data_IF_170330214636
#
_entry.id   IF_170330214636
#
_cell.length_a   1.000
_cell.length_b   1.000
_cell.length_c   1.000
_cell.angle_alpha   90.00
_cell.angle_beta   90.00
_cell.angle_gamma   90.00
#
_symmetry.space_group_name_H-M   'P 1'
#
loop_
_entity.id
_entity.type
_entity.pdbx_description
1 polymer ?
#
# COMPACT_ATOMS: atom_id res chain seq x y z
N UNK A 1 -14.05 6.73 -28.07
CA UNK A 1 -13.88 6.98 -26.26
C UNK A 1 -15.43 6.48 -26.09
N UNK A 2 -16.58 6.02 -26.50
CA UNK A 2 -17.62 5.02 -26.30
C UNK A 2 -16.69 3.76 -25.28
N UNK A 3 -16.17 2.71 -25.78
CA UNK A 3 -15.60 1.66 -25.20
C UNK A 3 -14.91 1.76 -23.99
N UNK A 4 -14.11 3.16 -24.04
CA UNK A 4 -13.72 3.35 -22.43
C UNK A 4 -14.56 3.61 -21.29
N UNK A 5 -15.54 4.42 -21.63
CA UNK A 5 -16.35 4.55 -20.88
C UNK A 5 -17.48 3.46 -20.76
N UNK A 6 -17.63 2.20 -21.14
CA UNK A 6 -18.51 0.88 -20.85
C UNK A 6 -17.67 0.80 -19.95
N UNK A 7 -16.21 0.22 -20.26
CA UNK A 7 -15.07 -0.07 -19.63
C UNK A 7 -15.12 0.20 -18.20
N UNK A 8 -15.46 1.52 -18.09
CA UNK A 8 -14.90 2.24 -16.79
C UNK A 8 -16.46 2.24 -15.88
N UNK A 9 -17.65 1.67 -16.79
CA UNK A 9 -19.05 1.92 -16.29
C UNK A 9 -19.41 0.65 -15.20
N UNK A 10 -18.64 -0.55 -15.88
CA UNK A 10 -18.37 -1.65 -15.03
C UNK A 10 -17.40 -2.09 -14.12
N UNK A 11 -16.14 -1.57 -14.24
CA UNK A 11 -14.86 -1.33 -13.40
C UNK A 11 -14.64 -0.17 -11.88
N UNK A 12 -15.81 1.07 -12.21
CA UNK A 12 -15.69 1.58 -11.22
C UNK A 12 -16.50 1.32 -10.22
N UNK A 13 -16.40 0.12 -9.16
CA UNK A 13 -17.11 -0.68 -8.26
C UNK A 13 -16.20 -0.42 -6.87
N UNK A 14 -16.50 -1.20 -6.14
CA UNK A 14 -15.72 -1.84 -4.92
C UNK A 14 -14.22 -2.76 -5.45
N UNK A 15 -14.86 -3.34 -6.33
CA UNK A 15 -14.14 -4.53 -6.85
C UNK A 15 -13.08 -4.29 -7.41
N UNK A 16 -12.91 -3.01 -7.86
CA UNK A 16 -11.82 -2.31 -8.28
C UNK A 16 -10.22 -2.62 -7.68
N UNK A 17 -9.87 -2.92 -8.07
CA UNK A 17 -8.40 -2.71 -7.19
C UNK A 17 -7.31 -1.50 -7.45
N UNK A 18 -7.26 -1.31 -8.88
CA UNK A 18 -6.56 0.04 -9.26
C UNK A 18 -6.70 0.36 -11.19
N UNK A 19 -6.86 1.80 -11.13
CA UNK A 19 -6.16 1.58 -12.68
C UNK A 19 -5.12 2.34 -12.67
N UNK A 20 -4.33 2.11 -13.98
CA UNK A 20 -3.21 2.96 -13.86
C UNK A 20 -3.00 3.49 -15.63
N UNK A 21 -2.72 5.10 -15.49
CA UNK A 21 -3.07 5.88 -17.07
C UNK A 21 -1.30 5.83 -17.33
N UNK A 22 -0.42 5.92 -18.44
CA UNK A 22 0.54 6.22 -18.76
C UNK A 22 0.91 6.51 -19.82
N UNK A 23 2.29 6.07 -20.41
CA UNK A 23 2.92 6.42 -21.37
C UNK A 23 1.91 8.07 -22.42
N UNK A 24 2.64 9.18 -21.59
CA UNK A 24 2.18 10.47 -22.49
C UNK A 24 2.51 10.73 -23.81
N UNK A 25 2.07 11.34 -24.54
CA UNK A 25 2.01 11.85 -25.81
C UNK A 25 2.96 13.13 -25.88
N UNK A 26 2.88 13.72 -25.12
CA UNK A 26 3.89 14.91 -24.80
C UNK A 26 5.00 14.50 -23.17
N UNK A 27 6.26 14.76 -23.65
CA UNK A 27 7.02 14.69 -22.19
C UNK A 27 6.97 15.58 -21.17
N UNK A 28 6.27 16.66 -21.39
CA UNK A 28 6.12 18.02 -20.13
C UNK A 28 4.31 17.53 -19.84
N UNK A 29 4.59 17.18 -18.72
CA UNK A 29 3.22 16.90 -17.84
C UNK A 29 3.26 15.47 -17.17
N UNK A 30 2.05 15.26 -16.95
CA UNK A 30 1.60 14.17 -16.18
C UNK A 30 2.56 12.84 -16.17
N UNK A 31 3.63 12.17 -15.79
CA UNK A 31 3.99 10.67 -16.37
C UNK A 31 3.17 9.59 -16.14
N UNK A 32 2.31 9.68 -15.39
CA UNK A 32 1.68 8.17 -14.12
C UNK A 32 0.41 8.69 -14.26
N UNK A 33 -0.76 7.85 -13.92
CA UNK A 33 -2.25 8.45 -12.96
C UNK A 33 -2.22 7.32 -12.68
N UNK A 34 -2.55 7.01 -11.27
CA UNK A 34 -2.79 5.78 -10.34
C UNK A 34 -4.10 5.96 -9.84
N UNK A 35 -5.13 5.55 -9.93
CA UNK A 35 -6.33 5.13 -9.42
C UNK A 35 -6.96 4.20 -8.46
N UNK A 36 -7.29 4.38 -7.41
CA UNK A 36 -7.78 3.35 -6.39
C UNK A 36 -9.03 3.55 -5.86
N UNK A 37 -9.80 2.72 -5.63
CA UNK A 37 -11.26 3.02 -4.61
C UNK A 37 -10.42 3.35 -3.69
N UNK A 38 -11.22 3.99 -2.42
CA UNK A 38 -11.18 4.33 -1.34
C UNK A 38 -12.79 4.58 -0.50
N UNK A 39 -12.86 4.16 1.04
CA UNK A 39 -13.62 4.49 2.08
C UNK A 39 -13.69 6.18 2.14
N UNK A 40 -14.27 7.23 2.13
CA UNK A 40 -13.86 8.28 2.66
C UNK A 40 -15.51 8.70 2.97
N UNK A 41 -15.62 8.88 4.60
CA UNK A 41 -17.09 9.37 5.16
C UNK A 41 -18.05 8.36 4.70
N UNK A 42 -17.65 7.10 4.62
CA UNK A 42 -18.64 5.99 4.09
C UNK A 42 -19.36 5.83 3.01
N UNK A 43 -18.61 6.89 2.39
CA UNK A 43 -18.99 6.71 0.34
C UNK A 43 -17.52 6.08 -0.53
N UNK A 44 -17.97 5.30 -1.25
CA UNK A 44 -17.20 4.92 -2.06
C UNK A 44 -16.64 6.23 -3.46
N UNK A 45 -15.37 6.23 -3.11
CA UNK A 45 -15.06 7.53 -3.94
C UNK A 45 -13.70 6.74 -4.64
N UNK A 46 -13.06 6.91 -5.81
CA UNK A 46 -11.89 7.48 -6.52
C UNK A 46 -10.37 7.84 -6.14
N UNK A 47 -9.98 7.70 -5.52
CA UNK A 47 -8.27 8.24 -5.33
C UNK A 47 -7.70 8.56 -7.10
N UNK A 48 -7.48 9.40 -6.98
CA UNK A 48 -6.83 9.25 -8.53
C UNK A 48 -5.05 10.54 -7.91
N UNK A 49 -4.29 9.87 -7.98
CA UNK A 49 -2.65 10.52 -7.88
C UNK A 49 -2.04 10.48 -9.03
N UNK A 50 -2.02 11.78 -9.16
CA UNK A 50 -1.02 12.27 -10.80
C UNK A 50 0.21 12.48 -10.61
N UNK A 51 1.31 11.53 -10.72
CA UNK A 51 2.95 11.90 -10.66
C UNK A 51 3.31 12.72 -12.06
N UNK A 52 3.58 13.98 -11.35
CA UNK A 52 4.78 14.59 -12.00
C UNK A 52 5.84 14.30 -11.86
N UNK A 53 7.07 14.73 -12.42
CA UNK A 53 9.14 15.11 -12.14
C UNK A 53 8.85 15.09 -10.94
N UNK A 54 8.41 16.10 -9.89
CA UNK A 54 8.26 16.21 -8.77
C UNK A 54 7.39 16.34 -7.61
N UNK A 55 6.47 15.76 -8.29
CA UNK A 55 4.77 16.36 -7.19
C UNK A 55 4.29 15.80 -7.79
N UNK A 56 3.48 14.83 -6.39
CA UNK A 56 2.29 14.07 -6.76
C UNK A 56 1.08 14.88 -6.16
N UNK A 57 -0.23 14.70 -7.19
CA UNK A 57 -1.69 15.74 -6.72
C UNK A 57 -2.38 14.90 -6.63
N UNK A 58 -2.83 14.80 -5.19
CA UNK A 58 -4.04 13.68 -5.09
C UNK A 58 -5.92 13.99 -5.35
N UNK A 59 -6.23 13.71 -6.02
CA UNK A 59 -8.06 13.91 -5.60
C UNK A 59 -8.92 12.90 -5.52
N UNK A 60 -9.95 13.08 -4.89
CA UNK A 60 -10.82 11.84 -4.34
C UNK A 60 -12.33 12.18 -5.25
N UNK A 61 -12.63 11.46 -5.81
CA UNK A 61 -13.53 12.10 -6.91
C UNK A 61 -14.84 10.93 -7.45
N UNK A 62 -16.04 10.95 -7.35
CA UNK A 62 -17.19 10.46 -7.69
C UNK A 62 -16.64 9.04 -8.81
N UNK A 63 -17.97 7.92 -8.97
CA UNK A 63 -17.29 7.39 -10.10
C UNK A 63 -17.61 8.29 -11.35
N UNK A 64 -18.61 9.20 -11.78
CA UNK A 64 -19.03 9.69 -12.55
C UNK A 64 -18.05 10.58 -13.29
N UNK A 65 -17.57 11.44 -12.16
CA UNK A 65 -16.73 12.48 -11.68
C UNK A 65 -15.39 12.31 -12.74
N UNK A 66 -15.25 10.87 -11.68
CA UNK A 66 -13.50 10.33 -12.32
C UNK A 66 -13.61 9.21 -14.09
N UNK A 67 -15.12 9.08 -14.68
CA UNK A 67 -14.98 8.61 -15.91
C UNK A 67 -14.66 10.10 -16.43
N UNK A 68 -15.38 10.97 -16.58
CA UNK A 68 -14.66 12.61 -17.22
C UNK A 68 -13.77 12.24 -16.84
N UNK A 69 -13.04 12.40 -16.01
CA UNK A 69 -11.77 13.10 -15.90
C UNK A 69 -10.59 11.99 -16.67
N UNK A 70 -10.48 10.54 -16.47
CA UNK A 70 -10.13 9.36 -17.32
C UNK A 70 -9.92 9.75 -18.77
N UNK A 71 -11.54 10.22 -19.26
CA UNK A 71 -11.71 10.61 -20.70
C UNK A 71 -10.51 11.30 -21.08
N UNK A 72 -11.15 12.50 -20.18
CA UNK A 72 -9.76 13.64 -21.11
C UNK A 72 -8.35 13.45 -20.35
N UNK A 73 -7.93 12.69 -19.40
CA UNK A 73 -6.58 11.74 -19.32
C UNK A 73 -5.95 11.33 -20.77
N UNK A 74 -7.42 10.27 -20.92
CA UNK A 74 -6.34 9.86 -22.16
C UNK A 74 -6.88 10.12 -23.93
N UNK A 75 -6.69 11.05 -23.66
CA UNK A 75 -6.46 12.18 -24.78
C UNK A 75 -5.28 12.41 -24.75
N UNK A 76 -4.38 12.85 -23.79
CA UNK A 76 -3.08 13.17 -23.33
C UNK A 76 -2.41 11.93 -23.13
N UNK A 77 -2.84 10.65 -23.02
CA UNK A 77 -2.14 9.47 -22.69
C UNK A 77 -2.22 8.59 -23.58
N UNK A 78 -1.48 7.41 -23.98
CA UNK A 78 -1.18 6.39 -24.93
C UNK A 78 -1.79 5.24 -24.52
N UNK A 79 -1.49 4.85 -22.95
CA UNK A 79 -2.15 3.22 -22.45
C UNK A 79 -2.79 3.48 -21.06
N UNK A 80 -4.06 2.53 -20.83
CA UNK A 80 -4.47 2.53 -19.58
C UNK A 80 -4.62 1.14 -19.16
N UNK A 81 -4.52 0.74 -18.32
CA UNK A 81 -4.78 -0.54 -17.42
C UNK A 81 -5.75 -0.45 -16.60
N UNK A 82 -6.39 -1.05 -16.76
CA UNK A 82 -7.52 -1.47 -15.17
C UNK A 82 -7.33 -2.86 -14.49
N UNK A 83 -7.12 -3.02 -13.42
CA UNK A 83 -7.03 -4.02 -13.04
C UNK A 83 -8.46 -4.24 -11.85
N UNK A 84 -9.26 -4.94 -12.07
CA UNK A 84 -10.43 -5.67 -11.23
C UNK A 84 -10.27 -7.11 -10.88
N UNK A 85 -11.32 -7.19 -9.90
CA UNK A 85 -11.00 -8.75 -9.33
C UNK A 85 -11.56 -9.83 -10.17
N UNK A 86 -12.21 -9.29 -11.02
CA UNK A 86 -12.96 -10.76 -12.33
C UNK A 86 -12.24 -10.91 -13.47
N UNK A 87 -11.23 -9.18 -13.95
CA UNK A 87 -10.48 -9.35 -15.46
C UNK A 87 -9.68 -8.11 -15.53
N UNK A 88 -8.15 -8.38 -15.91
CA UNK A 88 -7.52 -7.67 -15.88
C UNK A 88 -7.90 -6.71 -17.41
N UNK A 89 -7.57 -5.47 -17.98
CA UNK A 89 -7.84 -5.00 -19.13
C UNK A 89 -6.64 -4.10 -19.22
N UNK A 90 -6.37 -4.29 -20.47
CA UNK A 90 -5.14 -3.34 -20.98
C UNK A 90 -5.74 -2.52 -22.25
N UNK A 91 -5.59 -1.14 -22.06
CA UNK A 91 -6.19 -0.83 -23.46
C UNK A 91 -5.13 0.22 -23.82
N UNK A 92 -4.57 0.02 -24.69
CA UNK A 92 -3.82 0.75 -26.10
C UNK A 92 -4.12 1.48 -26.98
N UNK A 93 -3.71 3.26 -27.17
CA UNK A 93 -4.10 3.80 -28.01
C UNK A 93 -2.71 3.98 -28.80
N UNK A 94 -2.78 3.67 -30.31
CA UNK A 94 -1.98 4.08 -31.38
C UNK A 94 -1.53 5.44 -31.37
N UNK A 95 -0.56 5.79 -32.35
CA UNK A 95 -0.27 7.22 -32.35
C UNK A 95 -1.72 7.50 -33.81
N UNK A 96 -2.29 6.78 -34.58
CA UNK A 96 -3.33 7.37 -34.93
C UNK A 96 -4.46 7.13 -34.70
N UNK A 97 -4.77 6.71 -33.34
CA UNK A 97 -6.18 6.76 -32.53
C UNK A 97 -6.73 5.14 -32.30
N UNK A 98 -6.19 4.50 -33.71
CA UNK A 98 -6.75 3.21 -32.86
C UNK A 98 -6.64 2.54 -31.34
N UNK A 99 -7.68 2.25 -31.30
CA UNK A 99 -7.72 1.33 -29.32
C UNK A 99 -7.90 -0.01 -29.80
N UNK A 100 -6.68 -0.65 -28.84
CA UNK A 100 -6.86 -2.24 -28.73
C UNK A 100 -7.06 -2.44 -27.39
N UNK A 101 -8.06 -3.43 -26.92
CA UNK A 101 -8.51 -3.73 -25.97
C UNK A 101 -7.74 -5.29 -25.36
N UNK A 102 -7.27 -5.53 -24.63
CA UNK A 102 -6.80 -6.75 -24.25
C UNK A 102 -7.02 -7.04 -22.93
N UNK A 103 -7.90 -8.40 -23.08
CA UNK A 103 -8.99 -9.03 -21.82
C UNK A 103 -7.89 -10.28 -21.16
N UNK A 104 -7.56 -10.20 -19.72
CA UNK A 104 -6.99 -11.12 -19.68
C UNK A 104 -7.93 -12.31 -18.33
N UNK A 105 -7.83 -12.89 -18.62
CA UNK A 105 -9.01 -13.59 -16.70
C UNK A 105 -7.70 -12.51 -15.67
N UNK A 106 -8.56 -12.10 -15.13
CA UNK A 106 -8.23 -11.61 -13.85
C UNK A 106 -6.85 -12.35 -13.00
N UNK A 107 -6.33 -12.02 -13.30
CA UNK A 107 -4.27 -12.48 -12.37
C UNK A 107 -3.95 -11.60 -10.97
N UNK A 108 -5.50 -10.76 -10.82
CA UNK A 108 -5.83 -10.46 -9.58
C UNK A 108 -7.01 -11.37 -8.58
N UNK A 109 -6.95 -12.76 -8.80
CA UNK A 109 -7.48 -13.45 -8.26
C UNK A 109 -7.34 -13.92 -6.74
N UNK A 110 -6.68 -13.10 -5.83
CA UNK A 110 -6.69 -13.39 -4.75
C UNK A 110 -5.85 -11.75 -3.70
N UNK A 111 -6.04 -10.84 -4.41
CA UNK A 111 -5.43 -9.83 -4.45
C UNK A 111 -6.72 -9.19 -3.18
N UNK A 112 -7.17 -8.92 -2.06
CA UNK A 112 -8.14 -8.09 -1.45
C UNK A 112 -7.93 -6.30 -2.01
N UNK A 113 -8.93 -6.04 -2.50
CA UNK A 113 -8.80 -4.69 -2.56
C UNK A 113 -8.98 -3.63 -0.89
N UNK A 114 -7.76 -3.74 -0.66
CA UNK A 114 -8.02 -2.77 0.74
C UNK A 114 -8.17 -1.11 0.22
N UNK A 115 -9.53 -1.24 0.59
CA UNK A 115 -10.46 -0.26 0.56
C UNK A 115 -9.95 0.97 1.92
N UNK A 116 -9.37 0.67 2.51
CA UNK A 116 -8.53 1.27 3.66
C UNK A 116 -8.05 2.86 3.02
N UNK A 117 -8.51 4.37 3.06
CA UNK A 117 -7.77 5.06 3.31
C UNK A 117 -6.48 5.35 3.68
N UNK A 118 -6.49 4.82 4.79
CA UNK A 118 -5.19 4.96 5.74
C UNK A 118 -4.06 3.82 5.28
N UNK A 119 -3.26 3.47 4.98
CA UNK A 119 -2.36 2.29 5.26
C UNK A 119 -1.92 2.21 6.01
N UNK A 120 -2.53 1.04 6.96
CA UNK A 120 -2.07 0.73 8.34
C UNK A 120 -0.56 -0.02 8.15
N UNK A 121 0.24 0.49 8.91
CA UNK A 121 1.89 0.59 9.16
C UNK A 121 1.62 -0.77 9.70
N UNK A 122 2.64 -1.93 8.65
CA UNK A 122 2.67 -3.69 9.77
C UNK A 122 4.18 -3.36 10.42
N UNK A 123 3.31 -3.68 11.58
CA UNK A 123 4.64 -3.89 12.62
C UNK A 123 4.51 -5.50 13.05
N UNK A 124 6.06 -5.68 13.01
CA UNK A 124 6.40 -6.71 14.06
C UNK A 124 5.44 -7.29 15.34
N UNK A 125 5.74 -6.17 15.80
CA UNK A 125 4.66 -6.18 17.22
C UNK A 125 3.70 -5.36 17.03
N UNK A 126 2.60 -5.96 16.76
CA UNK A 126 1.43 -5.32 16.90
C UNK A 126 0.93 -4.52 17.77
N UNK A 127 0.62 -2.82 17.51
CA UNK A 127 0.50 -1.86 18.52
C UNK A 127 -0.84 -1.76 19.09
N UNK A 128 -2.11 -2.87 18.85
CA UNK A 128 -3.19 -3.00 19.45
C UNK A 128 -3.12 -4.49 20.48
N UNK A 129 -1.64 -5.28 20.30
CA UNK A 129 -1.52 -6.37 21.30
C UNK A 129 -1.15 -5.62 22.82
N UNK A 130 -1.56 -6.53 23.87
CA UNK A 130 -0.30 -5.71 24.89
C UNK A 130 0.53 -6.74 25.19
N UNK A 131 1.90 -6.04 24.92
CA UNK A 131 3.39 -6.79 24.92
C UNK A 131 4.22 -6.40 26.22
N UNK A 132 4.43 -6.92 27.21
CA UNK A 132 4.40 -7.05 28.85
C UNK A 132 5.96 -6.09 28.57
N UNK A 133 6.44 -6.38 28.17
CA UNK A 133 8.26 -5.42 27.90
C UNK A 133 8.00 -4.15 27.54
N UNK A 134 6.75 -4.20 26.57
CA UNK A 134 6.84 -2.71 26.31
C UNK A 134 5.92 -1.96 27.53
N UNK A 135 5.23 -2.29 27.90
CA UNK A 135 4.26 -1.82 29.34
C UNK A 135 5.53 -1.37 30.44
N UNK A 136 6.50 -2.49 30.28
CA UNK A 136 7.22 -2.11 31.80
C UNK A 136 8.46 -1.00 31.23
N UNK A 137 8.69 -1.15 30.02
CA UNK A 137 9.44 0.32 29.45
C UNK A 137 8.91 1.51 29.74
N UNK A 138 7.53 1.14 29.96
CA UNK A 138 6.80 2.55 29.87
C UNK A 138 6.74 3.40 28.12
N UNK A 139 7.07 2.06 26.83
CA UNK A 139 6.28 2.39 25.30
C UNK A 139 4.75 2.08 24.99
N UNK A 140 4.27 1.28 25.95
CA UNK A 140 2.91 1.27 26.02
C UNK A 140 2.11 1.23 27.56
N UNK A 141 0.64 1.64 27.59
CA UNK A 141 0.66 1.87 28.65
C UNK A 141 -0.27 0.69 29.30
N UNK A 142 -0.56 0.62 30.58
CA UNK A 142 -1.12 -0.73 30.93
C UNK A 142 -2.25 -1.09 30.36
N UNK A 143 -3.36 -0.69 29.64
CA UNK A 143 -4.37 -0.68 28.53
C UNK A 143 -3.93 -0.99 27.57
N UNK A 144 -2.68 -1.31 27.03
CA UNK A 144 -1.87 -1.64 25.74
C UNK A 144 -1.86 -0.64 24.63
N UNK A 145 -1.82 0.52 24.62
CA UNK A 145 -2.25 1.56 24.10
C UNK A 145 -0.69 2.10 24.05
N UNK A 146 0.43 2.36 22.92
CA UNK A 146 1.06 2.84 22.71
C UNK A 146 1.37 4.36 23.04
N UNK A 147 1.86 5.06 24.12
CA UNK A 147 2.26 6.23 24.45
C UNK A 147 2.84 6.80 23.41
N UNK A 148 2.12 8.27 23.32
CA UNK A 148 2.22 8.90 22.11
C UNK A 148 3.76 9.73 21.66
N UNK A 149 4.25 10.00 23.03
CA UNK A 149 5.63 10.44 22.66
C UNK A 149 6.51 9.44 23.13
N UNK A 150 6.25 8.58 23.08
CA UNK A 150 7.55 6.87 22.74
C UNK A 150 6.82 6.50 21.43
N UNK A 151 6.28 7.06 20.55
CA UNK A 151 5.53 6.12 19.20
C UNK A 151 6.76 6.12 18.66
N UNK A 152 8.03 7.20 18.39
CA UNK A 152 9.04 7.00 17.75
C UNK A 152 10.37 5.70 18.61
N UNK A 153 10.03 5.24 19.46
CA UNK A 153 11.12 4.51 20.43
C UNK A 153 10.12 2.98 19.80
N UNK A 154 8.81 3.21 19.82
CA UNK A 154 8.07 1.85 19.11
C UNK A 154 8.35 1.49 17.76
N UNK A 155 8.41 2.88 17.06
CA UNK A 155 9.06 2.14 15.36
C UNK A 155 10.47 2.12 15.33
N UNK A 156 11.38 2.43 16.77
CA UNK A 156 12.28 1.97 16.21
C UNK A 156 12.92 0.81 17.03
N UNK A 157 12.06 0.26 17.97
CA UNK A 157 12.25 -0.82 18.61
C UNK A 157 11.74 -2.51 16.83
N UNK A 158 10.65 -1.82 16.17
CA UNK A 158 9.98 -2.80 15.32
C UNK A 158 11.29 -2.49 14.20
N UNK A 159 11.79 -1.68 13.69
CA UNK A 159 12.67 -1.57 12.45
C UNK A 159 13.95 -2.31 13.36
N UNK A 160 14.30 -2.39 14.39
CA UNK A 160 15.22 -3.27 14.99
C UNK A 160 14.61 -4.52 14.51
N UNK A 161 13.67 -5.26 15.11
CA UNK A 161 13.10 -6.49 15.09
C UNK A 161 13.01 -6.95 13.19
N UNK A 162 12.65 -6.01 12.46
CA UNK A 162 13.25 -6.32 11.09
C UNK A 162 14.25 -7.06 10.56
N UNK A 163 15.58 -6.45 10.74
CA UNK A 163 16.91 -6.42 11.00
C UNK A 163 16.94 -8.19 11.67
N UNK A 164 16.38 -8.44 12.93
CA UNK A 164 16.49 -9.39 13.75
C UNK A 164 15.86 -10.44 12.68
N UNK A 165 14.52 -10.36 12.10
CA UNK A 165 14.17 -11.55 11.28
C UNK A 165 14.47 -12.11 9.97
N UNK A 166 15.47 -11.22 9.26
CA UNK A 166 16.51 -11.12 8.38
C UNK A 166 17.21 -12.37 8.70
N UNK A 167 17.98 -12.26 9.74
CA UNK A 167 19.46 -13.03 10.15
C UNK A 167 18.64 -14.36 11.11
N UNK A 168 17.40 -14.88 11.45
CA UNK A 168 17.06 -16.06 11.85
C UNK A 168 17.51 -17.61 11.46
N UNK A 169 17.43 -17.05 9.61
CA UNK A 169 17.43 -18.21 9.45
C UNK A 169 18.88 -18.70 9.34
N UNK A 170 19.55 -17.81 9.89
CA UNK A 170 21.61 -18.09 9.98
C UNK A 170 21.40 -18.24 11.54
N UNK A 171 20.46 -18.34 12.34
CA UNK A 171 20.64 -18.79 13.61
C UNK A 171 20.73 -20.44 14.22
N UNK A 172 21.60 -20.65 15.23
CA UNK A 172 22.15 -22.42 15.05
C UNK A 172 20.81 -22.64 16.14
N UNK A 173 20.27 -23.70 14.74
CA UNK A 173 19.00 -24.73 15.36
C UNK A 173 19.04 -26.12 15.90
N UNK A 174 20.26 -26.16 16.24
CA UNK A 174 20.64 -27.32 16.45
C UNK A 174 21.80 -27.83 17.86
N UNK A 175 21.86 -25.94 18.95
CA UNK A 175 22.35 -25.64 19.88
C UNK A 175 21.44 -24.47 20.27
N UNK A 176 21.65 -23.88 21.40
CA UNK A 176 21.41 -22.79 22.41
C UNK A 176 22.36 -21.57 21.60
N UNK A 177 21.84 -20.79 20.62
CA UNK A 177 22.03 -19.51 21.12
C UNK A 177 22.43 -18.81 21.44
N UNK A 178 23.35 -18.36 21.70
CA UNK A 178 24.05 -17.20 23.21
C UNK A 178 24.28 -15.99 22.53
N UNK A 179 23.67 -14.75 22.48
CA UNK A 179 23.79 -13.45 22.07
C UNK A 179 24.54 -12.35 23.63
N UNK A 180 24.72 -12.25 22.75
CA UNK A 180 26.04 -10.77 23.59
C UNK A 180 25.08 -9.42 22.99
N UNK A 181 24.48 -8.62 23.92
CA UNK A 181 24.39 -7.17 23.76
C UNK A 181 24.88 -6.21 24.28
N UNK A 182 26.67 -5.70 23.56
CA UNK A 182 27.50 -4.74 23.70
C UNK A 182 26.37 -3.19 23.85
N UNK A 183 26.53 -2.42 24.99
CA UNK A 183 25.85 -1.10 25.23
C UNK A 183 24.24 -1.02 25.33
N UNK A 184 23.56 -1.81 26.30
CA UNK A 184 22.37 -2.49 25.95
C UNK A 184 21.65 -1.05 26.47
N UNK A 185 21.98 -0.89 27.37
CA UNK A 185 21.94 0.70 27.97
C UNK A 185 19.93 0.38 29.36
N UNK A 186 18.95 1.02 28.75
CA UNK A 186 17.80 0.50 29.12
C UNK A 186 17.42 -0.58 28.78
N UNK A 187 17.67 -1.70 28.22
CA UNK A 187 17.59 -2.63 27.43
C UNK A 187 16.47 -3.06 26.66
N UNK A 188 15.98 -2.16 25.91
CA UNK A 188 14.88 -2.14 25.22
C UNK A 188 15.04 -3.03 23.94
N UNK A 189 16.22 -2.98 23.26
CA UNK A 189 16.51 -3.70 22.05
C UNK A 189 16.93 -5.26 22.75
N UNK A 190 17.34 -5.28 23.93
CA UNK A 190 17.37 -6.71 24.06
C UNK A 190 15.82 -7.82 24.61
N UNK A 191 15.12 -6.84 25.07
CA UNK A 191 13.71 -7.42 25.69
C UNK A 191 12.86 -7.56 24.48
N UNK A 192 13.30 -6.32 23.45
CA UNK A 192 12.42 -6.57 22.17
C UNK A 192 12.96 -8.15 21.58
N UNK A 193 14.10 -8.39 21.29
CA UNK A 193 14.53 -9.61 20.52
C UNK A 193 14.24 -11.04 21.13
N UNK A 194 14.94 -10.71 22.56
CA UNK A 194 14.14 -11.64 23.67
C UNK A 194 12.60 -12.19 23.04
N UNK A 195 11.83 -11.33 23.28
CA UNK A 195 10.24 -11.15 22.94
C UNK A 195 10.35 -11.60 21.68
N UNK A 196 11.02 -11.52 20.59
CA UNK A 196 10.72 -12.06 19.14
C UNK A 196 10.81 -13.11 18.96
N UNK A 197 12.46 -13.99 19.79
CA UNK A 197 12.64 -15.24 19.17
C UNK A 197 11.87 -16.21 20.00
N UNK A 198 11.19 -15.74 21.75
CA UNK A 198 10.46 -16.65 22.06
C UNK A 198 8.98 -17.10 22.03
N UNK A 199 8.29 -15.59 21.67
CA UNK A 199 7.06 -15.56 21.71
C UNK A 199 6.22 -15.16 20.60
N UNK A 200 6.68 -14.96 19.44
CA UNK A 200 6.32 -14.57 18.16
C UNK A 200 7.29 -15.70 16.93
#
# INVERSE_FOLDING_TARGET
>A
MEQIREILASCLNRELVKIIISNPRKKDGILKIQIRPVMVRNQLVFQASEYYEKKIYHQNLSADEMTQRVLQWMEAMKQMEVFHKSADIHILISKKGKITIKRTGGTAAGCETDLSHNRSKKYILNPAEKIPFLIDLGVQTPAGKIVHAKYDKFRQINRFLEFIQDIVPELPTNREAVILDFGCGKSYLTFAMYYYLHEI
#
